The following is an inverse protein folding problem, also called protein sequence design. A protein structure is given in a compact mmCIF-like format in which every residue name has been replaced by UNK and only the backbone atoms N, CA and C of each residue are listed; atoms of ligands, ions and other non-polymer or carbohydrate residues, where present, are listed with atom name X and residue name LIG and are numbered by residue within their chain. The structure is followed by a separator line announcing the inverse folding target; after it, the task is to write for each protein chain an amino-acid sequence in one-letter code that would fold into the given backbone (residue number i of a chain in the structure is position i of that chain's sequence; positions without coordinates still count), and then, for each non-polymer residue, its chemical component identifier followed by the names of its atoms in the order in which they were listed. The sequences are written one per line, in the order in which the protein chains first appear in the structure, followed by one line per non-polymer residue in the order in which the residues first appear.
data_IF_529006012858
#
_entry.id   IF_529006012858
#
_cell.length_a   1.000
_cell.length_b   1.000
_cell.length_c   1.000
_cell.angle_alpha   90.00
_cell.angle_beta   90.00
_cell.angle_gamma   90.00
#
_symmetry.space_group_name_H-M   'P 1'
#
loop_
_entity.id
_entity.type
_entity.pdbx_description
1 polymer ?
#
# COMPACT_ATOMS: atom_id res chain seq x y z
N UNK A 1 -2.33 -19.63 -2.24
CA UNK A 1 -3.50 -19.75 -3.01
C UNK A 1 -3.51 -20.19 -4.63
N UNK A 2 -4.87 -20.49 -4.97
CA UNK A 2 -5.01 -21.43 -6.38
C UNK A 2 -4.47 -19.96 -7.35
N UNK A 3 -4.06 -20.21 -8.67
CA UNK A 3 -4.44 -19.27 -9.56
C UNK A 3 -5.74 -18.78 -10.71
N UNK A 4 -5.77 -17.57 -10.70
CA UNK A 4 -6.41 -16.97 -11.30
C UNK A 4 -7.18 -17.36 -12.86
N UNK A 5 -6.13 -17.59 -13.34
CA UNK A 5 -6.44 -18.32 -15.04
C UNK A 5 -6.03 -19.66 -15.10
N UNK A 6 -6.86 -19.86 -16.28
CA UNK A 6 -6.59 -21.70 -16.86
C UNK A 6 -5.23 -20.91 -17.82
N UNK A 7 -4.95 -22.53 -18.52
CA UNK A 7 -4.14 -22.47 -19.51
C UNK A 7 -4.10 -22.08 -20.84
N UNK A 8 -5.59 -21.60 -20.72
CA UNK A 8 -6.10 -20.41 -22.20
C UNK A 8 -5.57 -19.08 -21.46
N UNK A 9 -5.45 -18.45 -20.85
CA UNK A 9 -5.12 -17.15 -20.29
C UNK A 9 -6.99 -16.79 -20.19
N UNK A 10 -8.02 -17.58 -19.23
CA UNK A 10 -9.30 -17.19 -19.20
C UNK A 10 -9.43 -17.42 -17.57
N UNK A 11 -9.75 -16.47 -16.70
CA UNK A 11 -10.35 -16.53 -15.49
C UNK A 11 -11.42 -18.16 -15.37
N UNK A 12 -10.97 -18.61 -14.58
CA UNK A 12 -11.30 -20.35 -14.20
C UNK A 12 -13.08 -19.68 -13.83
N UNK A 13 -13.78 -20.91 -14.07
CA UNK A 13 -15.01 -20.70 -13.73
C UNK A 13 -15.52 -20.80 -11.92
N UNK A 14 -15.01 -21.39 -11.27
CA UNK A 14 -15.22 -21.15 -9.59
C UNK A 14 -14.74 -19.49 -9.26
N UNK A 15 -13.85 -18.95 -9.84
CA UNK A 15 -13.05 -17.36 -9.96
C UNK A 15 -14.31 -16.33 -10.56
N UNK A 16 -15.11 -17.02 -11.74
CA UNK A 16 -15.62 -15.74 -12.49
C UNK A 16 -16.13 -14.48 -11.58
N UNK A 17 -16.34 -14.77 -10.25
CA UNK A 17 -16.84 -13.70 -9.33
C UNK A 17 -15.81 -13.03 -8.60
N UNK A 18 -14.67 -13.05 -9.21
CA UNK A 18 -13.16 -12.33 -8.52
C UNK A 18 -13.04 -11.63 -9.72
N UNK A 19 -12.67 -10.08 -9.10
CA UNK A 19 -12.33 -9.19 -9.83
C UNK A 19 -11.13 -9.40 -10.61
N UNK A 20 -10.85 -9.00 -12.01
CA UNK A 20 -10.01 -8.89 -12.68
C UNK A 20 -8.96 -8.15 -12.14
N UNK A 21 -7.64 -8.29 -11.77
CA UNK A 21 -6.70 -7.40 -11.03
C UNK A 21 -6.72 -6.28 -12.35
N UNK A 22 -6.38 -4.98 -11.35
CA UNK A 22 -6.59 -3.32 -11.84
C UNK A 22 -5.07 -3.28 -12.69
N UNK A 23 -5.24 -2.70 -13.95
CA UNK A 23 -4.22 -2.40 -14.72
C UNK A 23 -3.82 -3.70 -15.64
N UNK A 24 -3.77 -4.97 -15.19
CA UNK A 24 -3.33 -6.13 -15.70
C UNK A 24 -3.67 -5.89 -17.38
N UNK A 25 -4.96 -5.38 -17.51
CA UNK A 25 -5.21 -5.43 -19.30
C UNK A 25 -5.52 -3.75 -19.71
N UNK A 26 -5.04 -2.84 -18.93
CA UNK A 26 -4.23 -1.64 -19.16
C UNK A 26 -3.67 -1.73 -20.21
N UNK A 27 -3.60 -0.19 -20.94
CA UNK A 27 -3.01 -0.01 -22.00
C UNK A 27 -1.74 -0.77 -22.45
N UNK A 28 -0.99 -0.06 -21.41
CA UNK A 28 0.39 -0.70 -21.03
C UNK A 28 1.06 -2.39 -20.86
N UNK A 29 -0.28 -3.23 -20.81
CA UNK A 29 0.24 -5.00 -21.51
C UNK A 29 -0.36 -5.00 -22.62
N UNK A 30 -1.69 -4.45 -23.17
CA UNK A 30 -2.16 -4.12 -24.04
C UNK A 30 -1.63 -3.82 -25.67
N UNK A 31 -0.37 -3.54 -25.28
CA UNK A 31 0.12 -3.17 -26.39
C UNK A 31 1.57 -4.38 -26.30
N UNK A 32 1.75 -5.37 -25.26
CA UNK A 32 2.87 -6.19 -25.29
C UNK A 32 2.00 -8.05 -24.87
N UNK A 33 1.45 -8.42 -25.81
CA UNK A 33 0.15 -9.64 -25.67
C UNK A 33 1.24 -10.52 -24.72
N UNK A 34 2.54 -11.01 -25.70
CA UNK A 34 3.12 -12.09 -24.70
C UNK A 34 3.45 -11.83 -23.13
N UNK A 35 3.52 -10.66 -23.12
CA UNK A 35 4.44 -10.31 -21.54
C UNK A 35 2.78 -10.46 -20.59
N UNK A 36 2.03 -10.21 -21.45
CA UNK A 36 0.83 -10.14 -20.46
C UNK A 36 0.02 -11.43 -20.25
N UNK A 37 0.19 -12.45 -21.06
CA UNK A 37 0.08 -14.28 -20.98
C UNK A 37 0.43 -14.17 -20.09
N UNK A 38 1.96 -14.30 -19.94
CA UNK A 38 2.58 -14.91 -19.04
C UNK A 38 3.11 -14.31 -17.17
N UNK A 39 2.45 -12.78 -17.33
CA UNK A 39 1.92 -12.37 -16.21
C UNK A 39 0.31 -12.54 -15.78
N UNK A 40 -0.63 -13.46 -16.45
CA UNK A 40 -1.75 -14.00 -16.54
C UNK A 40 -1.77 -15.45 -15.75
N UNK A 41 -0.66 -16.17 -15.98
CA UNK A 41 -0.02 -17.08 -15.40
C UNK A 41 0.31 -17.55 -13.90
N UNK A 42 0.93 -15.49 -13.48
CA UNK A 42 1.47 -15.41 -12.35
C UNK A 42 0.38 -15.17 -10.88
N UNK A 43 -0.75 -14.86 -11.30
CA UNK A 43 -2.23 -13.61 -10.93
C UNK A 43 -2.75 -15.56 -10.31
N UNK A 44 -2.62 -15.09 -8.53
CA UNK A 44 -3.36 -15.39 -7.62
C UNK A 44 -5.04 -15.22 -7.73
N UNK A 45 -5.53 -16.42 -7.32
CA UNK A 45 -7.34 -15.76 -7.19
C UNK A 45 -6.88 -15.66 -5.85
N UNK A 46 -6.67 -14.20 -5.40
CA UNK A 46 -7.29 -13.55 -3.84
C UNK A 46 -8.88 -12.86 -3.94
N UNK A 47 -9.91 -13.11 -3.11
CA UNK A 47 -10.70 -12.02 -2.88
C UNK A 47 -10.41 -10.60 -2.23
N UNK A 48 -10.33 -9.84 -1.91
CA UNK A 48 -9.92 -8.51 -1.52
C UNK A 48 -9.57 -6.95 -2.24
N UNK A 49 -9.79 -7.70 -3.82
CA UNK A 49 -10.08 -6.26 -4.46
C UNK A 49 -9.09 -6.74 -5.78
N UNK A 50 -9.17 -5.57 -6.86
CA UNK A 50 -8.31 -5.85 -8.07
C UNK A 50 -6.93 -5.51 -7.94
N UNK A 51 -6.47 -5.10 -6.76
CA UNK A 51 -4.99 -4.46 -6.47
C UNK A 51 -3.81 -5.59 -5.69
N UNK A 52 -4.95 -6.90 -4.96
CA UNK A 52 -4.66 -8.02 -4.35
C UNK A 52 -3.25 -8.85 -4.96
N UNK A 53 -2.95 -8.30 -6.56
CA UNK A 53 -1.68 -9.25 -6.91
C UNK A 53 -0.91 -8.21 -7.57
N UNK A 54 -0.76 -7.17 -7.47
CA UNK A 54 0.00 -6.24 -7.69
C UNK A 54 1.31 -6.30 -7.34
N UNK A 55 1.96 -6.38 -6.76
CA UNK A 55 3.29 -6.88 -6.42
C UNK A 55 3.66 -8.41 -5.72
N UNK A 56 4.83 -9.24 -5.64
CA UNK A 56 5.08 -9.92 -5.03
C UNK A 56 4.63 -9.78 -3.21
N UNK A 57 4.94 -9.06 -2.82
CA UNK A 57 5.01 -8.50 -1.63
C UNK A 57 3.68 -8.41 -1.09
N UNK A 58 2.86 -8.05 -1.47
CA UNK A 58 1.39 -7.95 -1.48
C UNK A 58 0.81 -9.21 -1.43
N UNK A 59 1.26 -10.23 -2.40
CA UNK A 59 0.55 -11.38 -2.95
C UNK A 59 1.25 -12.47 -1.49
N UNK A 60 2.53 -12.27 -0.86
CA UNK A 60 2.97 -12.83 0.09
C UNK A 60 2.17 -12.39 1.44
N UNK A 61 1.83 -11.22 1.91
CA UNK A 61 1.05 -10.59 2.44
C UNK A 61 -0.26 -11.45 2.90
N UNK A 62 -0.99 -11.44 1.61
CA UNK A 62 -2.80 -12.10 1.19
C UNK A 62 -2.60 -13.61 1.30
N UNK A 63 -1.54 -14.22 1.19
CA UNK A 63 -1.22 -15.62 1.17
C UNK A 63 -0.57 -15.80 2.83
N UNK A 64 -0.32 -14.88 3.49
CA UNK A 64 -0.18 -15.04 5.02
C UNK A 64 -1.11 -15.37 5.76
N UNK A 65 -2.22 -14.28 5.53
CA UNK A 65 -3.36 -13.98 6.33
C UNK A 65 -4.78 -14.83 6.16
N UNK A 66 -4.58 -15.22 4.65
CA UNK A 66 -5.31 -16.31 4.07
C UNK A 66 -5.24 -17.69 4.77
N UNK A 67 -3.85 -18.22 5.09
CA UNK A 67 -3.21 -19.55 5.77
C UNK A 67 -3.30 -19.09 7.08
N UNK A 68 -3.70 -17.93 7.91
CA UNK A 68 -3.77 -17.62 9.06
C UNK A 68 -5.33 -17.70 9.72
N UNK A 69 -6.16 -17.01 8.91
CA UNK A 69 -7.76 -17.39 8.59
C UNK A 69 -8.01 -19.01 8.98
N UNK A 70 -7.38 -19.70 8.30
CA UNK A 70 -7.94 -21.04 7.69
C UNK A 70 -6.89 -21.72 9.16
N UNK A 71 -5.99 -21.67 9.80
CA UNK A 71 -6.23 -21.87 10.84
C UNK A 71 -6.55 -21.74 12.11
N UNK A 72 -6.91 -20.10 12.35
CA UNK A 72 -7.95 -20.25 13.15
C UNK A 72 -9.20 -20.62 12.93
N UNK A 73 -10.03 -20.89 12.10
CA UNK A 73 -10.76 -21.87 11.94
C UNK A 73 -10.88 -23.00 11.72
N UNK A 74 -9.73 -23.61 11.49
CA UNK A 74 -9.59 -25.13 11.84
C UNK A 74 -9.90 -25.13 13.73
N UNK A 75 -9.42 -24.30 14.52
CA UNK A 75 -9.06 -24.51 15.89
C UNK A 75 -10.46 -24.08 16.30
N UNK A 76 -10.94 -23.43 15.90
CA UNK A 76 -12.33 -22.79 16.16
C UNK A 76 -13.64 -23.96 15.82
N UNK A 77 -13.65 -24.66 14.61
CA UNK A 77 -13.96 -25.90 14.56
C UNK A 77 -13.98 -27.11 15.70
N UNK A 78 -12.50 -27.40 15.97
CA UNK A 78 -12.44 -28.18 16.80
C UNK A 78 -12.91 -28.06 18.15
N UNK A 79 -12.64 -26.37 18.93
CA UNK A 79 -13.25 -26.26 20.00
C UNK A 79 -14.82 -26.08 19.93
N UNK A 80 -15.45 -25.92 18.62
CA UNK A 80 -16.61 -25.91 18.21
C UNK A 80 -17.56 -26.90 17.33
N UNK A 81 -17.46 -28.18 17.68
CA UNK A 81 -18.02 -28.87 16.58
C UNK A 81 -19.42 -29.30 16.53
N UNK A 82 -20.12 -28.36 16.64
CA UNK A 82 -21.81 -28.02 16.26
C UNK A 82 -22.06 -26.88 15.57
N UNK A 83 -20.48 -25.92 15.52
CA UNK A 83 -21.00 -24.87 14.51
C UNK A 83 -20.99 -24.91 13.23
N UNK A 84 -21.60 -24.25 12.37
CA UNK A 84 -21.55 -24.11 10.80
C UNK A 84 -20.96 -23.57 10.06
N UNK A 85 -20.33 -23.77 8.67
CA UNK A 85 -19.41 -23.08 8.38
C UNK A 85 -19.43 -21.68 8.46
N UNK A 86 -20.58 -20.77 7.81
CA UNK A 86 -20.70 -20.08 8.14
C UNK A 86 -20.37 -19.11 9.57
N UNK A 87 -20.82 -19.57 10.58
CA UNK A 87 -20.39 -18.98 12.24
C UNK A 87 -19.10 -18.90 12.46
N UNK A 88 -18.58 -20.15 11.95
CA UNK A 88 -16.75 -20.50 11.71
C UNK A 88 -15.90 -19.13 10.74
N UNK A 89 -16.46 -19.15 10.12
CA UNK A 89 -16.16 -18.51 8.89
C UNK A 89 -15.92 -16.78 9.53
N UNK A 90 -17.33 -16.72 9.95
CA UNK A 90 -17.47 -14.92 10.53
C UNK A 90 -16.46 -14.68 11.85
N UNK A 91 -16.44 -15.69 12.45
CA UNK A 91 -15.51 -16.19 13.82
C UNK A 91 -14.08 -15.97 13.78
N UNK A 92 -13.66 -16.77 12.56
CA UNK A 92 -12.43 -16.40 11.82
C UNK A 92 -11.69 -15.15 11.81
N UNK A 93 -12.43 -14.59 11.05
CA UNK A 93 -12.20 -13.05 9.88
C UNK A 93 -12.56 -12.10 11.42
N UNK A 94 -13.02 -11.77 11.87
CA UNK A 94 -13.27 -11.15 13.13
C UNK A 94 -11.49 -11.21 14.12
N UNK A 95 -11.65 -12.58 14.47
CA UNK A 95 -9.90 -13.07 15.27
C UNK A 95 -8.76 -12.06 14.46
N UNK A 96 -8.55 -12.72 12.98
CA UNK A 96 -7.50 -12.60 11.97
C UNK A 96 -7.81 -10.68 11.97
N UNK A 97 -9.23 -9.89 12.07
CA UNK A 97 -9.17 -8.59 11.92
C UNK A 97 -8.23 -7.96 13.13
N UNK A 98 -8.68 -8.41 14.35
CA UNK A 98 -8.39 -8.03 15.67
C UNK A 98 -6.73 -7.93 15.36
N UNK A 99 -5.95 -9.43 14.59
CA UNK A 99 -4.79 -9.54 15.23
C UNK A 99 -4.23 -8.77 13.65
N UNK A 100 -4.89 -8.47 12.28
CA UNK A 100 -4.25 -7.37 11.60
C UNK A 100 -4.43 -5.56 12.69
N UNK A 101 -4.86 -4.95 13.14
CA UNK A 101 -5.07 -4.29 13.79
C UNK A 101 -4.33 -3.93 14.31
N UNK A 102 -3.82 -5.19 15.25
CA UNK A 102 -2.65 -4.67 16.10
C UNK A 102 -1.05 -5.04 15.31
N UNK A 103 -1.52 -5.54 14.68
CA UNK A 103 0.12 -5.10 13.71
C UNK A 103 0.22 -3.84 13.23
N UNK A 104 -1.32 -3.19 12.65
CA UNK A 104 -0.99 -1.75 12.33
C UNK A 104 -0.65 -1.22 13.57
N UNK A 105 -1.15 -1.34 14.54
CA UNK A 105 -0.81 -0.22 15.62
C UNK A 105 0.28 -0.29 16.25
N UNK A 106 0.55 -1.55 16.42
CA UNK A 106 1.35 -1.62 18.05
C UNK A 106 2.85 -2.40 17.20
N UNK A 107 2.93 -2.20 15.66
CA UNK A 107 3.95 -2.74 15.06
C UNK A 107 4.11 -1.52 13.73
N UNK A 108 3.63 -1.74 13.02
CA UNK A 108 3.50 -0.48 12.01
C UNK A 108 3.66 1.24 12.68
N UNK A 109 2.61 1.69 12.98
CA UNK A 109 2.43 2.83 13.35
C UNK A 109 3.85 3.37 14.52
N UNK A 110 3.79 2.83 15.53
CA UNK A 110 4.99 2.58 16.37
C UNK A 110 6.56 2.44 15.70
N UNK A 111 6.44 1.91 14.48
CA UNK A 111 7.29 1.91 13.65
C UNK A 111 7.67 3.22 12.18
N UNK A 112 6.71 3.85 12.18
CA UNK A 112 6.94 5.01 11.31
C UNK A 112 6.45 6.30 12.03
N UNK A 113 6.11 6.51 13.23
CA UNK A 113 6.42 7.26 14.16
C UNK A 113 7.27 7.71 14.71
N UNK A 114 7.40 9.60 15.00
CA UNK A 114 8.74 9.68 15.37
C UNK A 114 8.37 10.22 17.30
N UNK A 115 7.19 9.58 17.65
CA UNK A 115 6.43 10.72 18.72
C UNK A 115 7.51 9.59 20.10
N UNK A 116 8.22 8.59 19.76
CA UNK A 116 8.55 7.99 20.87
C UNK A 116 7.52 7.47 21.85
N UNK A 117 6.46 7.12 21.54
CA UNK A 117 5.23 6.34 22.06
C UNK A 117 5.15 5.18 21.83
N UNK A 118 4.96 4.26 22.83
CA UNK A 118 4.88 2.84 22.34
C UNK A 118 3.22 2.56 22.65
N UNK A 119 2.52 3.11 21.05
CA UNK A 119 0.71 2.44 20.64
C UNK A 119 0.26 1.35 20.91
N UNK A 120 -0.54 1.18 22.13
CA UNK A 120 -1.34 -0.25 22.31
C UNK A 120 -2.21 -0.52 21.75
N UNK A 121 -3.30 -1.58 21.23
CA UNK A 121 -4.82 -1.79 21.48
C UNK A 121 -5.24 -2.36 22.29
N UNK A 122 -6.01 -1.33 22.71
CA UNK A 122 -6.67 -2.27 24.17
C UNK A 122 -8.18 -1.77 24.14
N UNK A 123 -8.63 -2.72 23.73
CA UNK A 123 -10.73 -2.52 23.22
C UNK A 123 -11.08 -2.65 24.47
N UNK A 124 -11.03 -1.90 25.58
CA UNK A 124 -12.15 -1.95 26.54
C UNK A 124 -13.09 -1.51 26.17
N UNK A 125 -14.21 -1.67 27.10
CA UNK A 125 -15.61 -1.39 27.47
C UNK A 125 -15.32 0.37 27.45
N UNK A 126 -14.39 0.74 27.75
CA UNK A 126 -14.80 2.16 27.66
C UNK A 126 -14.37 2.85 26.14
N UNK A 127 -13.95 2.19 25.14
CA UNK A 127 -13.47 2.67 23.93
C UNK A 127 -14.77 3.11 23.29
N UNK A 128 -16.06 2.07 23.97
CA UNK A 128 -17.48 2.08 22.90
C UNK A 128 -18.54 2.96 23.56
N UNK A 129 -18.32 3.28 25.21
CA UNK A 129 -18.99 5.04 25.29
C UNK A 129 -18.23 6.33 25.32
N UNK A 130 -16.76 6.13 24.49
CA UNK A 130 -16.04 7.51 24.32
C UNK A 130 -16.74 8.19 23.48
N UNK A 131 -16.72 9.61 23.35
CA UNK A 131 -17.29 10.41 22.80
C UNK A 131 -16.88 10.84 21.12
N UNK A 132 -15.56 10.70 21.43
CA UNK A 132 -15.24 10.20 20.05
C UNK A 132 -15.14 9.03 19.26
N UNK A 133 -16.00 8.18 19.47
CA UNK A 133 -15.82 6.77 18.81
C UNK A 133 -17.07 6.74 17.69
N UNK A 134 -16.50 7.18 16.49
CA UNK A 134 -17.41 7.44 15.17
C UNK A 134 -17.24 6.66 13.94
N UNK A 135 -18.28 6.36 13.48
CA UNK A 135 -18.21 5.49 11.76
C UNK A 135 -16.82 5.95 11.24
N UNK A 136 -15.75 5.49 10.92
CA UNK A 136 -14.80 5.58 9.90
C UNK A 136 -15.08 6.18 8.48
N UNK A 137 -15.12 6.95 7.72
CA UNK A 137 -14.86 7.35 6.57
C UNK A 137 -13.43 7.29 5.66
N UNK A 138 -13.13 6.97 5.03
CA UNK A 138 -11.66 7.03 4.30
C UNK A 138 -12.05 8.41 3.56
N UNK A 139 -11.15 9.71 3.93
CA UNK A 139 -11.47 10.92 3.43
C UNK A 139 -10.31 11.26 1.82
N UNK A 140 -11.10 11.82 0.98
CA UNK A 140 -9.56 12.19 -0.20
C UNK A 140 -8.65 12.64 0.25
N UNK A 141 -8.20 13.20 1.23
CA UNK A 141 -6.99 13.89 1.91
C UNK A 141 -6.20 12.25 1.98
N UNK A 142 -7.00 11.67 3.12
CA UNK A 142 -6.23 10.64 3.12
C UNK A 142 -5.50 9.46 2.01
N UNK A 143 -6.57 9.02 1.32
CA UNK A 143 -6.30 8.69 -0.08
C UNK A 143 -5.06 9.35 -1.10
N UNK A 144 -5.11 10.59 -0.94
CA UNK A 144 -3.99 11.24 -1.75
C UNK A 144 -2.55 11.25 -0.63
N UNK A 145 -2.34 11.51 0.64
CA UNK A 145 -1.73 11.74 1.11
C UNK A 145 -0.65 10.55 1.34
N UNK A 146 -1.47 9.04 1.70
CA UNK A 146 -0.52 7.71 1.63
C UNK A 146 -0.34 7.41 0.46
N UNK A 147 0.10 8.13 -0.78
CA UNK A 147 0.94 7.86 -1.94
C UNK A 147 2.25 8.01 -1.78
N UNK A 148 2.59 7.42 -0.75
CA UNK A 148 4.05 7.13 -0.38
C UNK A 148 5.14 6.53 -1.86
N UNK A 149 5.32 7.13 -3.33
CA UNK A 149 5.39 6.06 -4.39
C UNK A 149 7.01 6.29 -4.21
N UNK A 150 7.36 7.63 -3.70
CA UNK A 150 8.80 8.23 -3.20
C UNK A 150 9.71 7.46 -2.72
N UNK A 151 9.06 5.88 -1.98
CA UNK A 151 9.64 5.35 -1.11
C UNK A 151 9.84 4.40 -1.97
N UNK A 152 9.65 3.97 -2.79
CA UNK A 152 9.74 2.91 -3.68
C UNK A 152 11.03 2.79 -4.37
N UNK A 153 12.39 1.99 -3.93
CA UNK A 153 13.38 1.91 -4.77
C UNK A 153 13.01 1.69 -6.53
N UNK A 154 13.92 2.17 -7.14
CA UNK A 154 14.22 2.00 -8.90
C UNK A 154 13.96 0.18 -8.91
N UNK A 155 14.77 -0.13 -8.10
CA UNK A 155 15.43 -1.30 -7.83
C UNK A 155 15.06 -2.34 -7.07
N UNK A 156 14.32 -3.61 -7.44
CA UNK A 156 14.07 -4.01 -6.07
C UNK A 156 14.64 -5.85 -6.40
N UNK A 157 15.17 -5.69 -5.54
CA UNK A 157 16.84 -7.20 -5.16
C UNK A 157 15.16 -8.45 -4.85
N UNK A 158 15.52 -9.38 -5.46
CA UNK A 158 14.71 -10.69 -4.88
C UNK A 158 15.77 -12.00 -5.27
N UNK A 159 16.01 -12.74 -4.02
CA UNK A 159 17.09 -13.71 -3.96
C UNK A 159 18.47 -13.04 -4.20
N UNK A 160 19.11 -13.27 -4.96
CA UNK A 160 19.97 -12.90 -6.02
C UNK A 160 19.79 -12.09 -7.30
N UNK A 161 18.96 -12.40 -7.66
CA UNK A 161 18.51 -11.36 -8.93
C UNK A 161 17.35 -9.69 -8.65
N UNK A 162 17.62 -8.90 -9.53
CA UNK A 162 17.46 -7.23 -9.01
C UNK A 162 15.90 -7.13 -10.16
N UNK A 163 15.06 -6.73 -10.25
CA UNK A 163 13.98 -6.31 -10.79
C UNK A 163 13.81 -4.82 -11.04
N UNK A 164 13.82 -4.15 -12.35
CA UNK A 164 13.28 -2.88 -11.90
C UNK A 164 11.73 -2.81 -11.43
N UNK A 165 11.18 -1.85 -11.36
CA UNK A 165 9.71 -1.23 -10.89
C UNK A 165 8.83 -2.04 -11.43
N UNK A 166 9.12 -2.24 -13.25
CA UNK A 166 7.96 -2.28 -14.12
C UNK A 166 8.29 -4.29 -14.02
N UNK A 167 9.36 -4.58 -14.25
CA UNK A 167 9.09 -6.15 -14.13
C UNK A 167 8.63 -7.00 -12.84
N UNK A 168 8.75 -6.31 -11.50
CA UNK A 168 8.28 -6.34 -10.47
C UNK A 168 7.15 -6.48 -10.41
N UNK A 169 6.17 -5.52 -11.32
CA UNK A 169 4.50 -5.42 -10.98
C UNK A 169 4.05 -6.60 -11.50
N UNK A 170 3.09 -7.27 -11.11
CA UNK A 170 2.30 -8.28 -11.24
C UNK A 170 3.20 -9.78 -11.44
N UNK A 171 4.10 -9.82 -11.50
CA UNK A 171 5.31 -10.90 -11.18
C UNK A 171 5.16 -11.73 -9.71
N UNK A 172 4.18 -12.10 -9.65
CA UNK A 172 4.19 -13.17 -8.81
C UNK A 172 4.35 -14.21 -8.44
N UNK A 173 4.92 -14.80 -9.42
CA UNK A 173 5.87 -16.57 -9.63
C UNK A 173 6.55 -16.41 -8.68
N UNK A 174 7.58 -14.72 -8.88
CA UNK A 174 8.73 -14.70 -8.16
C UNK A 174 8.82 -15.60 -6.78
N UNK A 175 6.92 -15.50 -6.01
CA UNK A 175 7.23 -16.06 -4.88
C UNK A 175 7.48 -17.53 -5.10
N UNK A 176 7.47 -18.38 -5.77
CA UNK A 176 7.44 -19.77 -6.04
C UNK A 176 8.41 -19.87 -7.30
N UNK A 177 9.58 -19.04 -7.57
CA UNK A 177 10.40 -19.92 -8.27
C UNK A 177 11.22 -20.52 -8.05
N UNK A 178 12.42 -20.74 -8.54
CA UNK A 178 13.14 -22.05 -8.26
C UNK A 178 14.80 -21.13 -7.73
N UNK A 179 14.93 -19.98 -8.38
CA UNK A 179 15.63 -19.12 -8.14
C UNK A 179 15.04 -18.07 -7.10
N UNK A 180 14.11 -18.17 -6.69
CA UNK A 180 13.36 -17.26 -5.63
C UNK A 180 13.71 -18.45 -4.28
N UNK A 181 12.20 -17.92 -3.46
CA UNK A 181 12.25 -18.44 -2.34
C UNK A 181 11.40 -20.03 -2.38
N UNK A 182 10.76 -20.16 -3.61
CA UNK A 182 9.86 -21.62 -3.25
C UNK A 182 8.48 -22.20 -2.66
N UNK A 183 7.82 -20.59 -2.28
CA UNK A 183 6.88 -20.36 -1.20
C UNK A 183 7.15 -20.65 -0.24
N UNK A 184 8.50 -20.49 0.66
CA UNK A 184 9.05 -19.84 2.27
C UNK A 184 8.51 -18.85 2.46
N UNK A 185 7.52 -18.32 2.44
CA UNK A 185 7.04 -16.75 3.02
C UNK A 185 7.95 -16.74 4.33
N UNK A 186 8.63 -17.10 4.72
CA UNK A 186 9.56 -16.41 5.89
C UNK A 186 10.63 -16.15 5.36
N UNK A 187 11.24 -16.66 4.21
CA UNK A 187 12.39 -16.09 3.52
C UNK A 187 11.35 -15.22 2.48
N UNK A 188 10.33 -15.11 2.09
CA UNK A 188 10.18 -13.61 1.37
C UNK A 188 10.04 -12.59 2.53
N UNK A 189 9.68 -12.32 3.49
CA UNK A 189 9.39 -11.85 4.53
C UNK A 189 10.18 -10.99 5.14
N UNK A 190 11.88 -11.79 5.31
CA UNK A 190 13.27 -11.47 5.18
C UNK A 190 13.54 -10.86 4.28
N UNK A 191 13.72 -11.10 2.75
CA UNK A 191 14.03 -10.62 1.77
C UNK A 191 13.63 -9.22 1.47
N UNK A 192 11.57 -9.05 1.39
CA UNK A 192 11.47 -7.98 1.92
C UNK A 192 11.24 -6.72 2.60
N UNK A 193 12.29 -7.59 3.88
CA UNK A 193 12.45 -6.27 4.68
C UNK A 193 14.19 -6.18 4.70
N UNK A 194 14.69 -6.89 3.88
CA UNK A 194 15.91 -6.59 3.71
C UNK A 194 16.09 -5.19 2.38
N UNK A 195 15.26 -4.72 2.30
CA UNK A 195 14.73 -3.33 1.09
C UNK A 195 14.88 -2.71 2.17
N UNK A 196 15.49 -1.49 1.40
CA UNK A 196 15.81 -0.11 2.51
C UNK A 196 14.73 0.58 1.50
N UNK A 197 13.72 1.18 2.20
CA UNK A 197 13.01 2.26 1.46
C UNK A 197 13.68 3.32 1.32
N UNK A 198 13.28 4.28 0.08
CA UNK A 198 14.10 5.20 -0.28
C UNK A 198 13.20 6.93 0.41
N UNK A 199 13.99 7.57 0.33
CA UNK A 199 13.79 8.80 0.77
C UNK A 199 12.09 9.47 -0.20
N UNK A 200 11.38 10.43 0.96
CA UNK A 200 9.98 10.97 1.23
C UNK A 200 10.23 11.83 0.08
N UNK A 201 10.70 12.27 -0.40
CA UNK A 201 10.95 13.70 -1.10
C UNK A 201 10.49 13.98 -2.51
N UNK A 202 9.98 14.78 -3.18
CA UNK A 202 10.43 15.35 -4.92
C UNK A 202 11.39 15.38 -5.29
N UNK A 203 11.21 14.54 -6.50
CA UNK A 203 12.34 14.17 -7.30
C UNK A 203 13.19 12.86 -6.85
N UNK A 204 12.39 11.95 -5.82
CA UNK A 204 13.04 10.95 -5.51
C UNK A 204 11.89 9.35 -6.07
N UNK A 205 11.02 9.93 -6.81
CA UNK A 205 10.19 8.53 -7.30
C UNK A 205 10.83 8.39 -9.09
N UNK A 206 11.09 7.24 -8.80
CA UNK A 206 11.07 6.62 -10.11
C UNK A 206 10.31 7.52 -11.64
N UNK A 207 11.88 7.71 -12.48
CA UNK A 207 11.18 8.48 -13.71
C UNK A 207 9.76 8.37 -14.58
N UNK A 208 9.70 6.82 -14.51
CA UNK A 208 9.02 6.45 -15.67
C UNK A 208 7.35 5.94 -15.04
N UNK A 209 7.39 4.61 -13.84
CA UNK A 209 5.94 4.00 -14.09
C UNK A 209 5.35 5.13 -12.82
N UNK A 210 6.17 5.37 -11.47
CA UNK A 210 6.21 5.81 -10.26
C UNK A 210 5.95 7.60 -10.51
N UNK A 211 6.76 8.21 -11.29
CA UNK A 211 6.21 9.89 -11.22
C UNK A 211 5.24 9.39 -12.45
N UNK A 212 4.52 8.99 -12.63
CA UNK A 212 3.20 8.59 -13.64
C UNK A 212 2.21 8.60 -12.22
N UNK A 213 2.43 7.65 -11.31
CA UNK A 213 1.31 7.64 -10.58
C UNK A 213 1.30 9.08 -9.22
N UNK A 214 2.28 9.13 -9.41
CA UNK A 214 2.21 10.68 -8.26
C UNK A 214 1.43 11.89 -9.56
N UNK A 215 1.71 11.56 -10.71
CA UNK A 215 0.85 12.95 -11.74
C UNK A 215 -1.04 12.02 -11.48
N UNK A 216 -1.14 11.00 -11.43
CA UNK A 216 -2.12 10.44 -10.88
C UNK A 216 -2.65 10.94 -9.77
N UNK A 217 -1.80 11.17 -8.70
CA UNK A 217 -2.76 11.47 -7.38
C UNK A 217 -2.66 13.13 -7.36
N UNK A 218 -2.06 14.02 -8.07
CA UNK A 218 -2.62 15.47 -8.88
C UNK A 218 -3.64 15.31 -9.33
N UNK A 219 -4.10 14.93 -10.16
CA UNK A 219 -5.00 14.80 -10.70
C UNK A 219 -6.52 14.58 -9.80
N UNK A 220 -6.45 13.26 -9.17
CA UNK A 220 -7.21 12.98 -8.17
C UNK A 220 -7.62 14.18 -7.23
N UNK A 221 -6.38 14.79 -6.73
CA UNK A 221 -6.53 15.81 -5.70
C UNK A 221 -7.36 17.11 -6.05
N UNK A 222 -6.99 17.63 -7.34
CA UNK A 222 -7.58 18.69 -8.81
C UNK A 222 -8.98 18.24 -8.81
N UNK A 223 -9.11 16.74 -9.00
CA UNK A 223 -10.59 16.56 -9.35
C UNK A 223 -11.44 16.26 -8.37
N UNK A 224 -11.06 15.93 -6.59
CA UNK A 224 -11.73 16.64 -5.53
C UNK A 224 -11.97 18.00 -4.95
N UNK A 225 -11.56 18.54 -5.52
CA UNK A 225 -10.84 20.15 -4.94
C UNK A 225 -10.03 20.57 -3.98
N UNK A 226 -9.45 19.59 -3.49
CA UNK A 226 -8.24 20.00 -2.35
C UNK A 226 -8.27 21.59 -2.10
N UNK A 227 -8.40 21.26 -1.05
CA UNK A 227 -7.19 22.70 -0.58
C UNK A 227 -6.20 23.01 -0.69
N UNK A 228 -5.09 24.04 -0.65
CA UNK A 228 -3.87 24.08 -0.55
C UNK A 228 -3.06 24.10 0.44
N UNK A 229 -2.10 23.53 0.17
CA UNK A 229 -1.24 22.92 1.29
C UNK A 229 -1.35 24.28 2.53
N UNK A 230 -1.46 25.22 2.20
CA UNK A 230 -1.19 26.33 3.19
C UNK A 230 -2.71 26.17 4.30
N UNK A 231 -3.89 25.84 3.91
CA UNK A 231 -4.72 25.93 4.29
C UNK A 231 -5.14 24.88 4.91
N UNK A 232 -4.57 23.76 4.48
CA UNK A 232 -4.48 22.34 5.69
C UNK A 232 -3.58 22.32 6.66
N UNK A 233 -2.66 23.58 6.88
CA UNK A 233 -1.80 24.01 7.51
C UNK A 233 -2.79 24.86 8.88
N UNK A 234 -3.66 25.25 8.48
CA UNK A 234 -4.66 26.22 8.93
C UNK A 234 -5.29 25.32 9.67
N UNK A 235 -5.94 24.70 9.01
CA UNK A 235 -7.22 23.66 9.47
C UNK A 235 -6.63 22.55 10.62
N UNK A 236 -5.53 22.52 10.84
CA UNK A 236 -4.72 21.38 11.80
C UNK A 236 -4.49 22.09 12.58
N UNK A 237 -4.25 23.60 12.51
CA UNK A 237 -4.23 24.45 13.66
C UNK A 237 -2.10 24.47 13.49
N UNK A 238 -1.35 24.29 12.21
CA UNK A 238 -0.01 24.17 12.20
C UNK A 238 -0.27 25.53 11.23
N UNK A 239 1.25 26.25 11.68
CA UNK A 239 1.73 27.45 10.82
C UNK A 239 1.52 26.94 9.57
N UNK A 240 1.04 28.26 8.64
CA UNK A 240 0.81 27.91 7.69
C UNK A 240 2.39 28.48 6.75
N UNK A 241 2.72 28.25 5.92
CA UNK A 241 4.32 28.82 4.85
C UNK A 241 3.98 29.86 4.36
N UNK A 242 4.94 31.01 4.90
CA UNK A 242 4.34 32.31 4.35
C UNK A 242 5.35 32.18 3.00
N UNK A 243 6.71 31.64 2.88
CA UNK A 243 7.50 31.56 1.75
C UNK A 243 7.90 30.26 1.40
N UNK A 244 8.56 29.83 0.27
CA UNK A 244 8.82 28.47 -0.15
C UNK A 244 10.14 28.12 0.89
N UNK A 245 10.96 28.69 2.06
CA UNK A 245 12.03 28.58 2.58
C UNK A 245 11.28 27.95 3.22
N UNK A 246 9.76 27.73 3.90
CA UNK A 246 8.71 27.47 5.29
C UNK A 246 8.38 26.20 4.85
N UNK A 247 8.37 25.52 4.03
CA UNK A 247 8.55 24.00 3.07
C UNK A 247 9.67 23.60 3.19
N UNK A 248 10.56 23.81 2.35
CA UNK A 248 11.90 22.97 1.98
C UNK A 248 13.49 24.37 2.42
N UNK A 249 14.13 23.76 3.12
CA UNK A 249 15.64 24.21 2.65
C UNK A 249 16.42 24.42 1.37
N UNK A 250 16.15 23.29 0.66
CA UNK A 250 16.75 23.30 -0.56
C UNK A 250 16.15 24.65 -2.31
N UNK A 251 17.35 25.43 -2.26
CA UNK A 251 17.19 26.72 -2.82
C UNK A 251 16.80 26.27 -4.51
N UNK A 252 17.68 25.27 -4.88
CA UNK A 252 16.60 24.65 -6.19
C UNK A 252 15.10 24.53 -6.05
N UNK A 253 14.60 23.57 -5.26
CA UNK A 253 13.47 23.46 -4.99
C UNK A 253 12.34 24.50 -4.68
N UNK A 254 12.92 25.37 -3.88
CA UNK A 254 12.40 26.44 -3.60
C UNK A 254 12.21 27.68 -5.17
N UNK A 255 12.97 27.40 -5.92
CA UNK A 255 12.96 28.19 -7.28
C UNK A 255 12.15 27.62 -8.41
N UNK A 256 12.04 26.10 -8.49
CA UNK A 256 11.06 24.97 -9.44
C UNK A 256 9.50 25.30 -8.20
N UNK A 257 9.13 25.29 -7.09
CA UNK A 257 7.80 25.65 -6.88
C UNK A 257 7.74 27.10 -7.27
N UNK A 258 8.12 27.80 -6.93
CA UNK A 258 7.90 29.13 -7.39
C UNK A 258 7.38 29.91 -9.14
N UNK A 259 8.49 29.03 -9.21
CA UNK A 259 8.07 28.71 -11.20
C UNK A 259 7.20 28.39 -11.53
N UNK A 260 6.41 27.21 -10.72
CA UNK A 260 5.06 26.65 -11.28
C UNK A 260 4.23 27.08 -10.65
N UNK A 261 4.33 27.31 -9.16
CA UNK A 261 3.17 28.13 -8.62
C UNK A 261 2.81 29.38 -8.10
N UNK A 262 4.30 30.09 -8.64
CA UNK A 262 3.95 31.71 -8.13
C UNK A 262 3.88 32.46 -5.98
N UNK A 263 3.09 31.96 -5.97
CA UNK A 263 2.65 32.32 -4.47
C UNK A 263 2.68 30.81 -3.44
N UNK A 264 3.63 30.73 -2.30
CA UNK A 264 3.43 29.72 -1.55
C UNK A 264 1.99 29.43 -1.12
N UNK A 265 1.24 30.51 -1.11
CA UNK A 265 -0.05 29.82 -1.01
C UNK A 265 -1.24 28.52 -1.81
N UNK A 266 0.03 29.11 -3.03
CA UNK A 266 -0.60 27.66 -3.94
C UNK A 266 -0.45 27.00 -4.00
N UNK A 267 0.55 26.49 -3.38
CA UNK A 267 1.38 24.80 -3.63
C UNK A 267 0.10 23.85 -3.21
N UNK A 268 0.14 22.94 -4.07
CA UNK A 268 -1.44 21.76 -4.12
C UNK A 268 -1.16 20.58 -2.02
N UNK A 269 -1.78 20.40 -1.70
CA UNK A 269 -2.00 19.11 -0.51
C UNK A 269 -0.76 18.77 -0.65
N UNK A 270 -0.52 17.98 -1.86
CA UNK A 270 -0.08 16.35 -1.93
C UNK A 270 2.02 16.83 -2.01
N UNK A 271 2.03 18.03 -3.07
CA UNK A 271 3.53 18.74 -3.32
C UNK A 271 3.81 19.29 -2.03
N UNK A 272 3.09 19.69 -1.15
CA UNK A 272 3.59 20.92 0.31
C UNK A 272 3.88 19.64 0.95
N UNK A 273 3.02 18.40 1.06
CA UNK A 273 3.68 17.16 1.93
C UNK A 273 4.71 17.02 1.74
N UNK A 274 4.50 16.40 0.71
CA UNK A 274 5.83 15.63 -0.10
C UNK A 274 7.23 16.52 -0.42
N UNK A 275 7.23 17.88 -0.39
CA UNK A 275 8.21 18.72 -0.63
C UNK A 275 8.87 18.90 0.97
N UNK A 276 7.85 18.85 1.83
CA UNK A 276 8.47 18.84 2.87
C UNK A 276 9.88 18.56 3.64
N UNK A 277 10.99 19.42 4.59
CA UNK A 277 12.20 18.73 4.63
C UNK A 277 11.58 17.65 5.98
N UNK A 278 12.66 16.58 5.91
CA UNK A 278 12.57 15.47 6.97
C UNK A 278 13.27 15.48 8.17
N UNK A 279 13.27 15.14 9.32
CA UNK A 279 14.78 15.41 10.05
C UNK A 279 15.59 13.67 9.61
N UNK A 280 16.74 13.62 9.92
CA UNK A 280 17.65 12.27 9.15
C UNK A 280 17.22 11.23 9.97
N UNK A 281 16.36 11.57 11.07
CA UNK A 281 16.29 10.13 12.08
C UNK A 281 14.69 9.62 11.43
N UNK A 282 13.90 10.52 10.36
CA UNK A 282 12.36 10.19 9.44
C UNK A 282 12.55 9.55 9.07
N UNK A 283 12.09 8.45 8.96
CA UNK A 283 11.87 7.48 7.65
C UNK A 283 10.53 7.84 6.86
#
# INVERSE_FOLDING_TARGET
APFLYDSNGKVKEEFNKLPVPQGIDGKMYAARPQVRAKLKESIFAFFGGSRTNLTPNISAWNTLLLREHNRIAGLIEEENPTWDDERVFQTARNCTLVIYLRLVIEEYINHITIYGVDFKVEPEKWMWDSPWYKRNWISAEFAVLYRWHAVIPSLMKWGKNTHTTMEYLFSNNLLLSDDGMKGNLRDCFHNICDHRATNMQLHNSEGGFMVGRDKSALEMSRSCKLRSFSEYCGYLGTPAPESFADITQDKDLQKELKDVYGEVKNVEFWTGLIAKDHSCEAI
#
